data_IF_912342781545
#
_entry.id   IF_912342781545
#
_cell.length_a   1.000
_cell.length_b   1.000
_cell.length_c   1.000
_cell.angle_alpha   90.00
_cell.angle_beta   90.00
_cell.angle_gamma   90.00
#
_symmetry.space_group_name_H-M   'P 1'
#
loop_
_entity.id
_entity.type
_entity.pdbx_description
1 polymer ?
#
# COMPACT_ATOMS: atom_id res chain seq x y z
N UNK A 1 16.94 -14.93 16.44
CA UNK A 1 16.18 -13.48 15.63
C UNK A 1 14.90 -13.77 15.99
N UNK A 2 14.79 -11.82 16.53
CA UNK A 2 13.97 -11.26 17.06
C UNK A 2 12.88 -10.98 15.71
N UNK A 3 11.72 -11.30 15.27
CA UNK A 3 11.12 -11.24 14.12
C UNK A 3 10.43 -9.32 14.68
N UNK A 4 10.55 -8.64 13.83
CA UNK A 4 9.39 -7.62 14.27
C UNK A 4 8.26 -7.32 13.39
N UNK A 5 6.86 -7.04 14.16
CA UNK A 5 5.61 -7.26 13.13
C UNK A 5 5.76 -6.02 11.73
N UNK A 6 5.82 -6.57 10.91
CA UNK A 6 5.86 -5.43 9.41
C UNK A 6 4.43 -5.24 8.57
N UNK A 7 4.14 -3.80 9.13
CA UNK A 7 2.91 -2.83 8.47
C UNK A 7 3.06 -2.65 7.61
N UNK A 8 2.28 -2.95 6.34
CA UNK A 8 2.56 -2.65 4.94
C UNK A 8 1.26 -1.81 4.65
N UNK A 9 0.74 -0.43 4.33
CA UNK A 9 -0.58 0.00 4.16
C UNK A 9 -0.40 0.32 2.43
N UNK A 10 -1.90 -0.16 1.87
CA UNK A 10 -2.01 -0.33 0.59
C UNK A 10 -3.22 0.79 -0.18
N UNK A 11 -2.93 1.53 -0.69
CA UNK A 11 -4.09 2.42 -1.15
C UNK A 11 -4.97 1.51 -2.17
N UNK A 12 -6.00 1.46 -2.56
CA UNK A 12 -6.77 1.47 -4.01
C UNK A 12 -6.69 2.37 -5.03
N UNK A 13 -7.33 1.60 -6.23
CA UNK A 13 -7.85 3.02 -7.20
C UNK A 13 -9.19 3.59 -6.68
N UNK A 14 -9.06 5.06 -7.37
CA UNK A 14 -10.67 5.62 -6.88
C UNK A 14 -11.40 4.63 -7.32
N UNK A 15 -12.78 5.48 -6.67
CA UNK A 15 -14.26 4.33 -6.95
C UNK A 15 -15.32 5.61 -7.29
N UNK A 16 -15.04 6.63 -7.08
CA UNK A 16 -15.65 8.13 -7.38
C UNK A 16 -14.26 9.45 -7.55
N UNK A 17 -15.28 10.22 -8.53
CA UNK A 17 -14.43 11.66 -8.36
C UNK A 17 -14.23 12.32 -7.24
N UNK A 18 -12.68 12.42 -7.13
CA UNK A 18 -12.93 13.18 -5.54
C UNK A 18 -11.30 13.25 -5.75
N UNK A 19 -11.06 14.64 -4.17
CA UNK A 19 -9.76 15.07 -3.98
C UNK A 19 -9.17 14.05 -3.42
N UNK A 20 -7.56 13.83 -3.91
CA UNK A 20 -6.43 13.41 -3.56
C UNK A 20 -6.21 13.67 -1.83
N UNK A 21 -6.39 12.46 -1.09
CA UNK A 21 -6.10 12.89 0.55
C UNK A 21 -4.83 11.76 1.22
N UNK A 22 -4.28 11.06 0.28
CA UNK A 22 -2.54 10.88 0.59
C UNK A 22 -2.02 10.90 -0.13
N UNK A 23 -0.85 11.03 0.52
CA UNK A 23 0.72 11.02 -0.27
C UNK A 23 1.11 9.85 0.31
N UNK A 24 2.12 8.94 -0.46
CA UNK A 24 2.48 7.61 -0.25
C UNK A 24 3.88 7.64 -0.49
N UNK A 25 5.46 7.26 0.36
CA UNK A 25 6.40 7.53 -0.39
C UNK A 25 6.91 6.36 0.10
N UNK A 26 7.28 5.73 -0.23
CA UNK A 26 8.73 4.47 0.05
C UNK A 26 10.11 5.22 -0.47
N UNK A 27 10.41 5.41 0.94
CA UNK A 27 11.91 6.16 0.71
C UNK A 27 12.95 5.14 0.73
N UNK A 28 12.91 3.62 1.42
CA UNK A 28 13.95 2.63 1.62
C UNK A 28 13.49 1.45 1.74
N UNK A 29 14.23 0.31 1.48
CA UNK A 29 13.77 -0.63 2.28
C UNK A 29 13.20 -0.59 3.75
N UNK A 30 11.48 -0.82 3.98
CA UNK A 30 10.92 -1.18 5.17
C UNK A 30 10.34 0.46 5.80
N UNK A 31 10.80 1.30 5.16
CA UNK A 31 10.93 3.11 5.34
C UNK A 31 9.62 3.59 4.57
N UNK A 32 8.13 3.45 4.82
CA UNK A 32 7.23 3.79 3.79
C UNK A 32 6.86 4.98 5.03
N UNK A 33 6.24 5.89 4.53
CA UNK A 33 5.68 6.94 5.11
C UNK A 33 4.20 7.31 4.05
N UNK A 34 3.24 7.72 4.98
CA UNK A 34 1.70 7.78 4.30
C UNK A 34 1.59 9.18 5.24
N UNK A 35 1.33 10.53 4.03
CA UNK A 35 1.12 11.63 4.76
C UNK A 35 -0.47 12.06 3.88
N UNK A 36 -1.19 12.15 5.00
CA UNK A 36 -3.00 12.66 5.03
C UNK A 36 -2.73 14.24 4.55
N UNK A 37 -2.97 14.33 3.48
CA UNK A 37 -3.33 15.54 2.81
C UNK A 37 -5.00 15.82 2.54
N UNK A 38 -5.45 16.98 3.19
CA UNK A 38 -6.48 17.97 3.22
C UNK A 38 -6.77 17.44 4.80
N UNK A 39 -6.45 17.36 5.39
CA UNK A 39 -6.48 16.73 6.76
C UNK A 39 -6.85 17.73 7.95
N UNK A 40 -7.96 17.95 8.79
CA UNK A 40 -8.17 19.05 10.04
C UNK A 40 -7.52 18.38 11.00
N UNK A 41 -6.79 17.42 10.96
CA UNK A 41 -6.25 16.68 11.88
C UNK A 41 -4.61 17.30 12.05
N UNK A 42 -4.24 17.19 13.66
CA UNK A 42 -2.64 18.21 13.84
C UNK A 42 -1.62 16.89 13.33
N UNK A 43 -1.76 16.01 13.24
CA UNK A 43 -0.84 14.40 13.12
C UNK A 43 -1.81 14.12 11.56
N UNK A 44 -0.77 14.35 10.57
CA UNK A 44 -0.60 13.98 9.36
C UNK A 44 0.12 12.77 9.02
N UNK A 45 1.30 12.83 9.50
CA UNK A 45 2.27 11.72 8.74
C UNK A 45 2.29 10.34 9.80
N UNK A 46 2.05 9.39 9.22
CA UNK A 46 2.19 8.02 9.80
C UNK A 46 3.04 7.18 8.82
N UNK A 47 4.69 6.53 9.54
CA UNK A 47 5.54 5.94 9.28
C UNK A 47 5.07 4.75 9.21
N UNK A 48 4.93 3.50 8.22
CA UNK A 48 4.78 2.19 7.69
C UNK A 48 6.48 0.92 7.17
N UNK A 49 5.94 0.05 7.35
CA UNK A 49 7.63 -0.47 6.57
C UNK A 49 7.17 -0.41 5.23
N UNK A 50 5.71 -0.37 4.48
CA UNK A 50 5.93 -0.59 3.34
C UNK A 50 4.23 0.54 3.24
N UNK A 51 4.80 1.19 2.15
CA UNK A 51 3.46 2.19 1.84
C UNK A 51 2.97 2.00 -0.29
N UNK A 52 2.26 1.30 -0.05
CA UNK A 52 1.98 1.06 -1.50
C UNK A 52 0.63 1.97 -2.03
N UNK A 53 1.03 2.35 -3.58
CA UNK A 53 -0.02 3.72 -3.86
C UNK A 53 -0.39 2.35 -5.22
N UNK A 54 -1.82 2.09 -5.30
CA UNK A 54 -2.01 1.36 -6.43
C UNK A 54 -2.92 1.98 -7.10
N UNK A 55 -3.22 3.05 -7.40
CA UNK A 55 -4.33 4.32 -7.52
C UNK A 55 -4.54 4.00 -9.16
N UNK A 56 -4.07 3.34 -9.86
CA UNK A 56 -4.62 2.85 -11.05
C UNK A 56 -5.34 4.11 -11.78
N UNK A 57 -5.22 4.79 -12.88
CA UNK A 57 -6.25 5.94 -13.34
C UNK A 57 -6.35 6.53 -12.93
N UNK A 58 -6.00 7.19 -11.85
CA UNK A 58 -6.33 7.98 -10.74
C UNK A 58 -6.56 9.58 -11.49
N UNK A 59 -5.59 9.87 -12.68
CA UNK A 59 -6.05 11.17 -13.43
C UNK A 59 -7.02 11.41 -13.98
N UNK A 60 -8.13 10.61 -13.91
CA UNK A 60 -9.81 10.42 -14.61
C UNK A 60 -10.55 10.52 -13.72
N UNK A 61 -10.03 10.65 -12.44
CA UNK A 61 -11.00 10.40 -10.97
C UNK A 61 -10.75 11.47 -9.78
N UNK A 62 -9.29 11.87 -10.03
CA UNK A 62 -8.76 13.19 -9.35
C UNK A 62 -9.15 14.38 -9.32
N UNK A 63 -10.17 14.93 -8.58
CA UNK A 63 -10.31 16.51 -8.58
C UNK A 63 -9.21 17.47 -7.72
N UNK A 64 -8.74 18.60 -8.78
CA UNK A 64 -7.92 19.33 -7.75
C UNK A 64 -6.57 19.00 -8.78
N UNK A 65 -5.64 19.33 -7.57
CA UNK A 65 -4.29 18.95 -8.14
C UNK A 65 -3.63 17.58 -8.05
N UNK A 66 -3.30 17.37 -9.16
CA UNK A 66 -2.71 15.70 -9.64
C UNK A 66 -1.23 15.56 -9.05
N UNK A 67 -0.51 16.76 -9.60
CA UNK A 67 0.99 17.07 -9.08
C UNK A 67 1.48 15.97 -7.93
N UNK A 68 1.00 15.61 -6.60
CA UNK A 68 1.54 15.06 -5.62
C UNK A 68 1.56 13.88 -6.01
N UNK A 69 0.18 13.08 -6.71
CA UNK A 69 -0.12 11.91 -7.11
C UNK A 69 0.81 11.62 -8.15
N UNK A 70 0.94 12.40 -9.25
CA UNK A 70 2.33 12.16 -10.46
C UNK A 70 3.95 11.87 -10.01
N UNK A 71 3.98 12.08 -8.28
CA UNK A 71 5.20 12.31 -8.10
C UNK A 71 5.06 10.82 -7.19
N UNK A 72 4.09 10.13 -6.95
CA UNK A 72 4.26 8.50 -6.25
C UNK A 72 4.44 7.76 -7.19
N UNK A 73 5.07 6.20 -6.63
CA UNK A 73 5.23 4.94 -7.47
C UNK A 73 3.79 4.55 -7.69
N UNK A 74 3.94 3.93 -9.08
CA UNK A 74 2.33 2.96 -8.85
C UNK A 74 3.19 1.60 -8.41
N UNK A 75 2.13 1.10 -7.57
CA UNK A 75 2.71 -0.13 -7.10
C UNK A 75 1.42 -1.64 -7.90
N UNK A 76 2.19 -2.49 -8.85
CA UNK A 76 1.57 -3.33 -8.95
C UNK A 76 1.47 -4.69 -7.54
N UNK A 77 0.90 -5.30 -8.34
CA UNK A 77 0.50 -6.74 -7.37
C UNK A 77 2.23 -7.52 -7.81
N UNK A 78 2.85 -7.53 -8.74
CA UNK A 78 4.46 -8.16 -9.11
C UNK A 78 5.56 -7.66 -7.80
N UNK A 79 4.93 -6.14 -7.93
CA UNK A 79 6.03 -5.28 -6.88
C UNK A 79 5.68 -5.58 -5.57
N UNK A 80 4.59 -5.62 -5.27
CA UNK A 80 4.07 -5.82 -4.14
C UNK A 80 4.37 -7.52 -3.22
N UNK A 81 4.30 -8.45 -4.09
CA UNK A 81 4.71 -9.82 -3.78
C UNK A 81 6.43 -9.85 -3.25
N UNK A 82 6.91 -8.76 -4.68
CA UNK A 82 9.06 -9.32 -4.48
C UNK A 82 9.05 -8.14 -3.24
N UNK A 83 8.52 -7.05 -3.01
CA UNK A 83 8.68 -6.55 -1.47
C UNK A 83 8.29 -7.19 -0.47
N UNK A 84 7.24 -8.12 -0.09
CA UNK A 84 7.26 -8.97 0.89
C UNK A 84 6.83 -10.57 0.93
N UNK A 85 6.23 -10.52 -0.12
CA UNK A 85 6.25 -12.16 -0.70
C UNK A 85 7.38 -13.08 -0.65
N UNK A 86 8.22 -12.87 -1.43
CA UNK A 86 9.73 -13.13 -1.29
C UNK A 86 10.49 -13.30 -0.05
N UNK A 87 10.40 -12.20 0.81
CA UNK A 87 10.65 -12.63 2.27
C UNK A 87 10.17 -13.46 3.01
N UNK A 88 8.77 -13.45 3.31
CA UNK A 88 7.51 -14.60 3.74
C UNK A 88 8.11 -15.95 3.14
N UNK A 89 8.45 -16.63 1.58
CA UNK A 89 8.76 -17.20 1.27
C UNK A 89 10.33 -18.11 1.91
N UNK A 90 11.02 -17.05 1.78
CA UNK A 90 12.41 -17.14 2.33
C UNK A 90 12.34 -17.85 3.94
N UNK A 91 11.66 -16.98 4.78
CA UNK A 91 11.25 -17.69 6.59
C UNK A 91 10.76 -18.94 6.44
N UNK A 92 9.48 -18.83 5.31
CA UNK A 92 8.74 -20.27 5.74
C UNK A 92 9.77 -21.38 4.95
N UNK A 93 10.96 -20.89 4.20
CA UNK A 93 11.70 -22.16 3.47
C UNK A 93 12.55 -22.68 4.76
N UNK A 94 13.22 -21.46 5.73
CA UNK A 94 14.08 -21.76 6.56
C UNK A 94 13.06 -21.97 7.64
N UNK A 95 11.83 -22.58 7.62
CA UNK A 95 11.41 -23.64 8.82
C UNK A 95 10.89 -22.68 10.15
N UNK A 96 10.66 -21.34 9.38
CA UNK A 96 9.61 -20.41 10.38
C UNK A 96 7.96 -20.78 10.01
N UNK A 97 7.02 -20.39 11.47
CA UNK A 97 5.92 -20.20 10.60
C UNK A 97 5.78 -18.57 10.75
N UNK A 98 5.02 -18.71 9.30
CA UNK A 98 4.39 -17.06 8.78
C UNK A 98 3.21 -17.06 8.86
N UNK A 99 2.94 -15.89 9.43
CA UNK A 99 0.94 -15.25 8.93
C UNK A 99 1.54 -13.58 8.58
N UNK A 100 0.32 -14.44 7.57
CA UNK A 100 0.05 -12.48 6.96
C UNK A 100 -1.60 -12.33 7.05
N UNK A 101 -1.83 -11.49 7.85
CA UNK A 101 -3.31 -11.02 7.64
C UNK A 101 -3.39 -9.38 6.67
N UNK A 102 -4.61 -9.03 6.77
CA UNK A 102 -4.99 -8.15 5.30
C UNK A 102 -6.26 -7.16 6.16
N UNK A 103 -5.46 -5.69 6.68
CA UNK A 103 -6.85 -5.62 7.62
C UNK A 103 -7.26 -4.41 6.57
N UNK A 104 -8.93 -3.93 7.02
CA UNK A 104 -9.34 -3.09 6.34
C UNK A 104 -10.71 -2.48 6.47
N UNK A 105 -11.80 -1.89 5.76
CA UNK A 105 -13.22 -1.25 5.25
C UNK A 105 -13.55 -2.53 4.59
N UNK A 106 -14.62 -2.88 4.29
CA UNK A 106 -15.32 -3.77 2.98
C UNK A 106 -15.04 -3.14 1.67
N UNK A 107 -14.39 -3.60 0.78
CA UNK A 107 -14.15 -2.71 -0.73
C UNK A 107 -13.04 -2.18 -0.43
N UNK A 108 -12.20 -2.27 0.71
CA UNK A 108 -10.52 -1.40 0.36
C UNK A 108 -9.54 -2.35 -0.28
N UNK A 109 -10.33 -4.05 -0.70
CA UNK A 109 -9.27 -4.27 -1.86
C UNK A 109 -8.40 -5.47 -0.69
N UNK A 110 -8.97 -6.15 0.48
CA UNK A 110 -8.12 -7.31 0.65
C UNK A 110 -7.96 -8.38 0.09
N UNK A 111 -8.94 -8.67 -0.53
CA UNK A 111 -8.81 -9.98 -1.23
C UNK A 111 -7.76 -9.84 -2.22
N UNK A 112 -8.26 -8.79 -3.11
CA UNK A 112 -7.26 -8.34 -4.32
C UNK A 112 -6.07 -8.27 -3.91
N UNK A 113 -5.41 -7.78 -2.81
CA UNK A 113 -4.16 -7.90 -2.55
C UNK A 113 -3.37 -9.50 -1.91
N UNK A 114 -4.40 -9.97 -1.06
CA UNK A 114 -4.09 -11.29 -1.38
C UNK A 114 -4.25 -12.63 -1.68
N UNK A 115 -5.24 -12.72 -2.92
CA UNK A 115 -5.07 -13.31 -3.76
C UNK A 115 -5.24 -12.99 -5.39
N UNK A 116 -5.00 -11.73 -5.73
CA UNK A 116 -5.39 -10.89 -7.02
C UNK A 116 -6.61 -10.66 -7.45
N UNK A 117 -6.75 -10.91 -8.93
CA UNK A 117 -7.82 -11.62 -9.50
C UNK A 117 -7.67 -12.86 -10.19
N UNK A 118 -8.92 -13.27 -10.28
CA UNK A 118 -9.07 -14.76 -11.15
C UNK A 118 -8.98 -14.60 -12.71
N UNK A 119 -7.76 -14.74 -13.57
CA UNK A 119 -7.66 -14.99 -14.68
C UNK A 119 -7.92 -16.72 -14.67
N UNK A 120 -9.37 -16.44 -15.54
CA UNK A 120 -9.79 -17.83 -16.27
C UNK A 120 -9.14 -17.82 -17.53
#
# INVERSE_FOLDING_TARGET
>A
MSVSIKVSVRCRPFTCDDKLGVVMTQNGEEEGDVELINSTYSTTRFPFSYAWWSAYGYKRHIQGDSLPADNMTLVDQQMAYESVGLKIKSDLMGGNAVVLFAYGLSGSGKTFTVFGVCSF
#
